data_IF_535119850665
#
_entry.id   IF_535119850665
#
_cell.length_a   1.000
_cell.length_b   1.000
_cell.length_c   1.000
_cell.angle_alpha   90.00
_cell.angle_beta   90.00
_cell.angle_gamma   90.00
#
_symmetry.space_group_name_H-M   'P 1'
#
loop_
_entity.id
_entity.type
_entity.pdbx_description
1 polymer ?
#
# COMPACT_ATOMS: atom_id res chain seq x y z
N UNK A 1 7.56 -7.99 15.65
CA UNK A 1 6.97 -7.15 14.76
C UNK A 1 5.62 -8.81 14.60
N UNK A 2 4.50 -7.72 13.63
CA UNK A 2 3.40 -8.65 13.29
C UNK A 2 3.54 -9.84 12.38
N UNK A 3 4.48 -9.84 11.34
CA UNK A 3 5.00 -10.46 9.85
C UNK A 3 5.60 -11.60 10.73
N UNK A 4 6.53 -10.87 11.66
CA UNK A 4 8.09 -12.25 11.56
C UNK A 4 8.79 -12.08 10.12
N UNK A 5 9.43 -13.51 10.31
CA UNK A 5 9.94 -13.78 9.10
C UNK A 5 8.84 -13.95 7.95
N UNK A 6 9.58 -13.05 6.59
CA UNK A 6 8.59 -13.20 5.43
C UNK A 6 8.25 -13.96 4.78
N UNK A 7 9.47 -15.20 4.64
CA UNK A 7 9.70 -16.23 4.07
C UNK A 7 8.35 -17.52 4.44
N UNK A 8 7.74 -16.75 5.67
CA UNK A 8 7.05 -17.96 6.05
C UNK A 8 5.36 -17.69 5.08
N UNK A 9 5.47 -16.79 4.28
CA UNK A 9 3.91 -16.49 3.39
C UNK A 9 4.91 -16.51 1.80
N UNK A 10 4.57 -17.85 1.25
CA UNK A 10 4.99 -18.14 -0.17
C UNK A 10 4.34 -17.44 -0.82
N UNK A 11 3.10 -16.73 -0.84
CA UNK A 11 2.16 -15.44 -1.58
C UNK A 11 1.93 -14.69 -0.91
N UNK A 12 1.68 -13.75 -1.75
CA UNK A 12 1.44 -11.75 -1.15
C UNK A 12 -0.23 -12.37 -0.38
N UNK A 13 -0.90 -12.99 -1.22
CA UNK A 13 -2.14 -13.49 -0.59
C UNK A 13 -2.33 -14.37 0.50
N UNK A 14 -1.40 -15.24 1.04
CA UNK A 14 -0.97 -15.70 2.46
C UNK A 14 -1.37 -14.62 3.39
N UNK A 15 0.04 -13.21 3.23
CA UNK A 15 -0.10 -12.59 3.79
C UNK A 15 -1.04 -11.83 4.58
N UNK A 16 -2.07 -11.28 3.01
CA UNK A 16 -3.21 -11.04 3.20
C UNK A 16 -3.97 -11.81 3.62
N UNK A 17 -4.26 -12.96 3.62
CA UNK A 17 -4.66 -13.88 4.47
C UNK A 17 -4.50 -13.73 5.87
N UNK A 18 -3.21 -14.41 6.41
CA UNK A 18 -3.20 -13.77 7.64
C UNK A 18 -3.16 -12.59 8.59
N UNK A 19 -3.67 -11.73 8.02
CA UNK A 19 -4.39 -10.37 8.00
C UNK A 19 -5.65 -10.45 8.28
N UNK A 20 -6.78 -11.29 8.00
CA UNK A 20 -7.63 -11.76 7.71
C UNK A 20 -8.20 -10.20 6.55
N UNK A 21 -7.77 -9.88 5.67
CA UNK A 21 -8.75 -8.97 4.99
C UNK A 21 -8.64 -9.65 3.36
N UNK A 22 -9.03 -11.07 3.14
CA UNK A 22 -9.15 -11.83 1.91
C UNK A 22 -10.92 -11.94 2.11
N UNK A 23 -12.17 -11.94 1.61
CA UNK A 23 -13.07 -12.23 1.49
C UNK A 23 -13.60 -13.34 2.13
N UNK A 24 -14.72 -13.67 2.59
CA UNK A 24 -15.04 -14.85 2.60
C UNK A 24 -15.82 -15.21 1.32
N UNK A 25 -15.50 -16.44 0.70
CA UNK A 25 -16.13 -17.06 -0.56
C UNK A 25 -17.00 -17.87 -0.12
N UNK A 26 -18.69 -18.26 -0.54
CA UNK A 26 -19.42 -19.37 -0.86
C UNK A 26 -19.61 -19.54 -1.92
N UNK A 27 -19.89 -20.84 -1.96
CA UNK A 27 -20.23 -21.32 -3.22
C UNK A 27 -20.90 -22.74 -3.05
N UNK A 28 -22.10 -23.15 -3.96
CA UNK A 28 -22.69 -24.05 -3.32
C UNK A 28 -23.25 -24.40 -5.04
N UNK A 29 -22.70 -25.79 -5.16
CA UNK A 29 -23.10 -26.53 -6.76
C UNK A 29 -22.19 -25.91 -7.87
N UNK A 30 -23.13 -25.65 -8.73
CA UNK A 30 -22.62 -24.58 -9.92
C UNK A 30 -23.34 -22.95 -10.15
N UNK A 31 -23.63 -23.19 -8.50
CA UNK A 31 -23.58 -21.24 -8.88
C UNK A 31 -22.15 -20.33 -8.68
N UNK A 32 -22.31 -19.15 -9.48
CA UNK A 32 -21.09 -18.85 -9.28
C UNK A 32 -20.88 -17.97 -7.68
N UNK A 33 -19.85 -17.89 -7.62
CA UNK A 33 -18.82 -17.60 -5.91
C UNK A 33 -19.14 -16.40 -5.34
N UNK A 34 -20.08 -16.05 -4.32
CA UNK A 34 -20.29 -15.02 -3.55
C UNK A 34 -19.73 -14.72 -2.77
N UNK A 35 -18.86 -13.57 -3.00
CA UNK A 35 -17.77 -12.73 -2.17
C UNK A 35 -18.37 -12.15 -1.39
N UNK A 36 -18.52 -12.58 0.19
CA UNK A 36 -18.61 -11.99 1.20
C UNK A 36 -17.69 -10.48 2.28
N UNK A 37 -18.17 -10.42 2.92
CA UNK A 37 -17.48 -9.17 3.83
C UNK A 37 -16.02 -10.33 4.19
N UNK A 38 -14.87 -9.56 4.35
CA UNK A 38 -13.46 -10.04 5.03
C UNK A 38 -13.73 -11.22 6.06
N UNK A 39 -12.70 -11.87 5.98
CA UNK A 39 -13.05 -12.82 6.86
C UNK A 39 -12.57 -12.51 8.51
N UNK A 40 -11.97 -11.34 8.77
CA UNK A 40 -11.00 -10.66 9.93
C UNK A 40 -10.09 -11.69 10.93
N UNK A 41 -10.30 -12.88 10.46
CA UNK A 41 -9.48 -14.27 10.72
C UNK A 41 -8.23 -13.84 10.95
N UNK A 42 -7.11 -13.49 12.42
CA UNK A 42 -5.48 -13.28 12.35
C UNK A 42 -5.44 -11.98 13.11
N UNK A 43 -4.44 -11.69 12.49
CA UNK A 43 -3.98 -10.47 13.73
C UNK A 43 -4.56 -8.81 13.27
N UNK A 44 -5.46 -8.93 14.15
CA UNK A 44 -6.14 -7.89 14.60
C UNK A 44 -6.01 -6.36 14.65
N UNK A 45 -4.93 -6.37 15.42
CA UNK A 45 -4.25 -5.03 15.45
C UNK A 45 -3.67 -4.88 14.23
N UNK A 46 -2.64 -5.63 13.42
CA UNK A 46 -2.17 -5.68 12.62
C UNK A 46 -3.26 -4.96 11.07
N UNK A 47 -4.05 -5.64 11.23
CA UNK A 47 -5.21 -5.41 9.82
C UNK A 47 -5.68 -3.98 10.27
N UNK A 48 -5.67 -3.64 11.44
CA UNK A 48 -6.40 -1.70 11.97
C UNK A 48 -5.34 -1.30 11.54
N UNK A 49 -3.77 -1.17 11.73
CA UNK A 49 -2.97 -0.25 11.20
C UNK A 49 -2.82 -0.48 9.47
N UNK A 50 -3.19 -1.75 9.06
CA UNK A 50 -3.28 -1.25 7.27
C UNK A 50 -4.31 -1.17 7.14
N UNK A 51 -5.36 -0.75 7.50
CA UNK A 51 -6.58 -0.18 7.37
C UNK A 51 -6.10 1.72 7.56
N UNK A 52 -5.83 2.24 8.66
CA UNK A 52 -5.11 3.67 9.18
C UNK A 52 -4.06 3.56 7.76
N UNK A 53 -2.99 2.78 7.51
CA UNK A 53 -2.55 3.36 6.26
C UNK A 53 -3.12 3.04 4.89
N UNK A 54 -4.07 2.29 4.24
CA UNK A 54 -5.02 2.64 3.62
C UNK A 54 -6.10 4.51 3.51
N UNK A 55 -5.93 4.67 4.35
CA UNK A 55 -6.96 5.93 4.95
C UNK A 55 -5.78 7.32 4.63
N UNK A 56 -4.22 7.09 5.01
CA UNK A 56 -3.73 7.77 4.70
C UNK A 56 -3.33 8.10 3.52
N UNK A 57 -2.99 6.87 3.02
CA UNK A 57 -2.48 7.22 1.69
C UNK A 57 -3.85 7.17 0.64
N UNK A 58 -5.51 7.72 1.02
CA UNK A 58 -6.14 7.98 0.15
C UNK A 58 -6.33 9.51 0.32
N UNK A 59 -5.68 9.94 1.57
CA UNK A 59 -5.35 11.84 1.63
C UNK A 59 -4.34 12.38 0.91
N UNK A 60 -3.28 11.39 0.28
CA UNK A 60 -2.03 11.96 -0.22
C UNK A 60 -1.94 10.84 -1.67
N UNK A 61 -1.60 12.45 -2.53
CA UNK A 61 -1.70 11.67 -3.87
C UNK A 61 -0.25 10.70 -4.07
N UNK A 62 -1.07 10.01 -5.25
CA UNK A 62 0.39 8.74 -5.87
C UNK A 62 -0.98 7.14 -6.24
N UNK A 63 0.01 6.31 -6.58
CA UNK A 63 -0.69 5.10 -6.88
C UNK A 63 -1.86 4.59 -5.96
N UNK A 64 -1.15 4.47 -4.93
CA UNK A 64 -2.29 3.96 -3.79
C UNK A 64 -3.42 4.96 -3.48
N UNK A 65 -3.69 5.86 -3.63
CA UNK A 65 -4.76 6.95 -4.13
C UNK A 65 -5.88 6.73 -4.97
N UNK A 66 -5.22 6.60 -6.51
CA UNK A 66 -5.87 6.40 -7.55
C UNK A 66 -6.42 5.26 -7.70
N UNK A 67 -5.87 3.94 -6.94
CA UNK A 67 -6.01 2.61 -6.67
C UNK A 67 -7.81 2.47 -5.50
N UNK A 68 -7.17 3.49 -4.60
CA UNK A 68 -8.43 3.72 -3.79
C UNK A 68 -9.94 4.80 -3.96
N UNK A 69 -9.42 5.69 -4.94
CA UNK A 69 -10.61 6.16 -5.44
C UNK A 69 -11.42 4.99 -6.24
N UNK A 70 -10.46 4.81 -7.62
CA UNK A 70 -11.18 4.19 -8.80
C UNK A 70 -11.85 2.73 -7.59
N UNK A 71 -11.80 1.98 -6.23
CA UNK A 71 -12.51 1.81 -5.94
C UNK A 71 -13.83 2.15 -5.58
N UNK A 72 -13.66 3.31 -4.63
CA UNK A 72 -14.42 4.04 -4.20
C UNK A 72 -15.88 4.29 -4.45
N UNK A 73 -15.00 4.96 -5.99
CA UNK A 73 -16.38 5.50 -6.85
C UNK A 73 -17.26 4.35 -7.09
N UNK A 74 -16.99 2.87 -7.53
CA UNK A 74 -17.65 1.84 -7.74
C UNK A 74 -18.56 0.59 -6.41
N UNK A 75 -17.77 0.43 -5.63
CA UNK A 75 -18.21 0.00 -4.44
C UNK A 75 -18.11 0.62 -3.10
N UNK A 76 -18.12 2.04 -3.22
CA UNK A 76 -18.28 2.64 -1.81
C UNK A 76 -16.60 2.67 -0.50
N UNK A 77 -16.88 3.61 0.24
CA UNK A 77 -15.91 4.09 0.81
C UNK A 77 -14.71 3.31 1.59
N UNK A 78 -16.23 2.28 1.97
CA UNK A 78 -15.48 1.23 3.15
C UNK A 78 -14.84 -0.18 2.70
N UNK A 79 -15.50 -0.07 1.20
CA UNK A 79 -14.54 -1.43 0.45
C UNK A 79 -13.40 -0.64 -0.12
N UNK A 80 -13.32 0.31 -0.52
CA UNK A 80 -12.18 1.10 -0.93
C UNK A 80 -11.06 0.73 -0.48
N UNK A 81 -11.25 1.16 1.23
CA UNK A 81 -10.27 1.19 2.37
C UNK A 81 -9.45 -0.31 2.70
N UNK A 82 -10.88 -1.36 2.26
CA UNK A 82 -10.10 -2.35 2.79
C UNK A 82 -9.20 -3.06 1.48
N UNK A 83 -9.87 -2.83 0.28
CA UNK A 83 -9.10 -3.13 -0.72
C UNK A 83 -7.53 -2.49 -1.01
N UNK A 84 -7.65 -1.72 -0.12
CA UNK A 84 -6.48 -0.69 -0.29
C UNK A 84 -5.59 -0.92 0.56
N UNK A 85 -6.15 -1.63 1.77
CA UNK A 85 -5.24 -2.21 2.91
C UNK A 85 -4.73 -3.14 2.38
N UNK A 86 -5.66 -4.49 1.73
CA UNK A 86 -4.74 -5.75 0.84
C UNK A 86 -3.81 -5.47 -0.40
N UNK A 87 -4.12 -4.19 -0.73
CA UNK A 87 -3.27 -3.88 -1.81
C UNK A 87 -1.75 -3.49 -1.39
N UNK A 88 -1.81 -3.06 0.43
CA UNK A 88 -0.48 -2.36 0.77
C UNK A 88 -0.26 -3.66 1.17
N UNK A 89 -0.73 -4.88 1.88
CA UNK A 89 -0.67 -5.59 2.45
C UNK A 89 0.36 -6.78 1.41
N UNK A 90 0.11 -6.44 0.23
CA UNK A 90 0.55 -7.40 -0.98
C UNK A 90 2.14 -6.52 -1.64
N UNK A 91 1.78 -5.40 -1.06
CA UNK A 91 3.07 -4.42 -1.31
C UNK A 91 4.20 -4.65 -0.39
N UNK A 92 3.66 -4.95 0.76
CA UNK A 92 4.50 -5.54 1.97
C UNK A 92 5.59 -5.98 1.34
N UNK A 93 4.69 -6.99 1.04
CA UNK A 93 5.08 -8.54 0.99
C UNK A 93 6.25 -8.51 0.00
N UNK A 94 5.65 -8.03 -1.26
CA UNK A 94 6.70 -7.82 -2.50
C UNK A 94 8.22 -6.88 -1.76
N UNK A 95 7.76 -5.72 -1.42
CA UNK A 95 8.76 -4.84 -0.77
C UNK A 95 10.20 -6.04 0.26
N UNK A 96 9.42 -6.89 0.71
CA UNK A 96 9.88 -7.65 2.11
C UNK A 96 10.82 -8.85 1.42
N UNK A 97 10.17 -9.37 0.78
CA UNK A 97 10.65 -10.67 -0.54
C UNK A 97 11.91 -10.25 -1.58
N UNK A 98 11.62 -9.15 -1.85
CA UNK A 98 12.72 -8.35 -3.19
C UNK A 98 13.70 -7.42 -2.84
N UNK A 99 13.45 -7.19 -0.98
CA UNK A 99 14.46 -6.20 -0.08
C UNK A 99 14.84 -5.14 -0.89
N UNK A 100 13.54 -4.43 -1.80
CA UNK A 100 13.58 -3.02 -2.32
C UNK A 100 12.88 -1.99 -1.66
N UNK A 101 13.10 -1.04 -1.79
CA UNK A 101 12.45 0.23 -1.66
C UNK A 101 11.12 0.45 -2.15
N UNK A 102 9.70 1.09 -1.44
CA UNK A 102 8.54 1.70 -1.90
C UNK A 102 8.99 2.42 -2.99
N UNK A 103 9.19 2.55 -4.54
CA UNK A 103 9.48 3.51 -6.00
C UNK A 103 8.61 4.69 -5.38
N UNK A 104 7.46 5.13 -5.07
CA UNK A 104 7.16 5.98 -4.96
C UNK A 104 7.15 7.03 -3.37
N UNK A 105 8.33 6.36 -2.94
CA UNK A 105 8.49 6.93 -1.12
C UNK A 105 9.09 8.60 -1.66
N UNK A 106 8.64 9.15 -0.89
CA UNK A 106 9.54 11.05 -0.92
C UNK A 106 10.80 10.68 -0.12
N UNK A 107 11.86 10.81 -0.48
CA UNK A 107 13.42 10.79 -0.05
C UNK A 107 13.13 11.42 0.97
N UNK A 108 13.07 13.03 0.86
CA UNK A 108 13.18 13.71 2.19
C UNK A 108 11.91 13.19 3.30
N UNK A 109 10.87 12.31 3.11
CA UNK A 109 9.93 12.28 3.89
C UNK A 109 10.37 11.00 4.68
N UNK A 110 11.10 10.33 4.38
CA UNK A 110 11.76 8.61 3.95
C UNK A 110 13.10 9.08 5.39
N UNK A 111 13.70 9.83 4.86
CA UNK A 111 15.14 10.21 5.33
C UNK A 111 14.23 10.95 7.02
N UNK A 112 13.64 12.25 6.84
CA UNK A 112 13.13 12.42 8.36
C UNK A 112 12.24 11.25 9.42
N UNK A 113 11.31 9.70 8.47
CA UNK A 113 11.43 9.54 9.37
C UNK A 113 12.51 8.55 10.05
N UNK A 114 13.30 7.95 9.31
CA UNK A 114 14.43 7.15 9.20
C UNK A 114 15.22 7.87 10.48
N UNK A 115 15.78 8.80 10.53
CA UNK A 115 16.36 9.60 11.64
C UNK A 115 15.63 9.82 13.18
N UNK A 116 14.01 9.94 12.84
CA UNK A 116 13.26 9.76 13.86
C UNK A 116 13.53 8.41 14.53
N UNK A 117 14.02 7.61 14.08
CA UNK A 117 13.76 5.85 14.37
C UNK A 117 15.04 5.84 15.13
N UNK A 118 16.32 6.25 14.13
CA UNK A 118 17.83 5.99 15.12
C UNK A 118 17.58 6.85 16.13
N UNK A 119 16.97 8.18 16.28
CA UNK A 119 16.95 9.15 17.80
C UNK A 119 16.39 8.32 18.29
N UNK A 120 15.25 7.86 18.23
CA UNK A 120 14.70 7.01 19.37
C UNK A 120 15.29 5.39 19.95
N UNK A 121 16.14 4.93 18.69
CA UNK A 121 17.12 3.67 19.45
C UNK A 121 18.49 4.42 19.88
N UNK A 122 18.65 5.44 20.15
CA UNK A 122 19.49 6.17 21.49
C UNK A 122 20.88 6.48 20.24
N UNK A 123 20.34 6.91 18.91
CA UNK A 123 21.69 7.28 18.21
C UNK A 123 21.74 9.01 18.25
N UNK A 124 23.09 9.25 18.43
CA UNK A 124 23.50 10.49 19.04
C UNK A 124 22.47 11.94 18.41
N UNK A 125 22.61 12.68 18.79
CA UNK A 125 21.73 14.54 18.37
C UNK A 125 23.09 14.83 17.72
N UNK A 126 23.30 15.11 16.30
CA UNK A 126 23.87 15.42 15.58
C UNK A 126 23.53 17.09 15.70
N UNK A 127 24.56 17.92 15.46
CA UNK A 127 24.33 19.24 15.92
C UNK A 127 25.32 19.51 14.52
N UNK A 128 24.60 20.32 13.27
CA UNK A 128 25.46 20.59 12.58
C UNK A 128 24.34 20.96 11.13
N UNK A 129 25.03 21.06 9.70
CA UNK A 129 24.64 21.08 8.58
C UNK A 129 24.05 19.98 8.37
N UNK A 130 22.67 20.04 7.82
CA UNK A 130 21.31 19.46 7.83
C UNK A 130 21.96 18.11 6.68
N UNK A 131 21.58 16.49 6.42
CA UNK A 131 21.59 15.51 5.86
C UNK A 131 19.94 15.83 5.09
N UNK A 132 19.91 14.80 4.50
CA UNK A 132 18.60 14.76 3.93
C UNK A 132 17.41 14.47 4.79
N UNK A 133 17.22 14.37 5.89
CA UNK A 133 16.27 14.47 6.97
C UNK A 133 15.71 16.23 6.86
N UNK A 134 16.83 16.94 6.97
CA UNK A 134 16.46 18.40 7.02
C UNK A 134 15.84 18.77 6.14
N UNK A 135 15.53 18.11 4.52
CA UNK A 135 15.41 18.67 3.18
C UNK A 135 13.54 18.27 3.50
N UNK A 136 13.11 17.56 4.48
CA UNK A 136 12.14 17.72 4.34
C UNK A 136 11.66 18.82 5.10
N UNK A 137 12.00 19.74 5.87
CA UNK A 137 11.82 20.96 6.38
C UNK A 137 11.48 21.97 4.92
N UNK A 138 12.17 22.02 3.90
CA UNK A 138 12.39 22.94 2.95
C UNK A 138 11.11 22.85 2.04
N UNK A 139 10.31 23.87 2.03
CA UNK A 139 9.09 23.66 1.30
C UNK A 139 9.30 23.14 -0.34
N UNK A 140 10.40 23.97 -0.85
CA UNK A 140 10.30 23.69 -2.41
C UNK A 140 10.59 22.44 -2.78
N UNK A 141 11.18 21.33 -1.45
CA UNK A 141 12.02 19.98 -2.11
C UNK A 141 10.36 19.19 -1.31
N UNK A 142 9.89 19.51 -0.75
CA UNK A 142 8.88 18.95 -0.52
C UNK A 142 7.60 18.92 -1.71
N UNK A 143 7.36 20.01 -2.11
CA UNK A 143 6.71 20.89 -3.53
C UNK A 143 6.74 19.89 -4.50
N UNK A 144 8.19 20.04 -4.51
CA UNK A 144 8.65 18.93 -5.99
C UNK A 144 8.40 17.52 -5.26
N UNK A 145 8.69 16.84 -4.85
CA UNK A 145 8.15 15.53 -4.49
C UNK A 145 6.53 15.26 -4.41
N UNK A 146 6.00 16.44 -4.21
CA UNK A 146 4.68 15.95 -3.81
C UNK A 146 4.07 15.75 -5.63
N UNK A 147 4.67 16.81 -6.48
CA UNK A 147 4.00 16.58 -7.87
C UNK A 147 4.64 15.46 -8.48
N UNK A 148 6.16 14.59 -8.03
CA UNK A 148 6.13 13.63 -8.82
C UNK A 148 5.49 12.35 -8.35
N UNK A 149 4.92 12.64 -7.04
CA UNK A 149 3.88 11.76 -6.39
C UNK A 149 2.59 12.18 -7.48
N UNK A 150 2.01 12.97 -7.92
CA UNK A 150 1.29 13.22 -8.15
C UNK A 150 1.03 12.85 -9.85
N UNK A 151 2.20 13.40 -9.91
CA UNK A 151 2.54 12.35 -11.66
C UNK A 151 2.29 11.36 -11.39
N UNK A 152 2.84 10.21 -10.75
CA UNK A 152 3.11 8.71 -10.65
C UNK A 152 1.65 7.78 -10.31
N UNK A 153 0.35 9.55 -9.57
CA UNK A 153 -0.52 9.17 -9.58
C UNK A 153 -1.68 8.75 -10.84
N UNK A 154 -1.46 9.89 -11.65
CA UNK A 154 -1.71 10.21 -13.19
C UNK A 154 -1.43 8.67 -13.81
N UNK A 155 -0.03 8.80 -14.04
CA UNK A 155 0.22 8.00 -14.61
C UNK A 155 -0.08 6.34 -14.55
N UNK A 156 -0.05 6.53 -13.02
CA UNK A 156 -1.05 4.82 -12.26
C UNK A 156 -2.36 4.80 -12.99
N UNK A 157 -3.28 6.03 -13.07
CA UNK A 157 -4.59 6.22 -13.37
C UNK A 157 -5.06 5.94 -15.13
N UNK A 158 -3.82 6.25 -15.59
CA UNK A 158 -4.09 6.52 -17.27
C UNK A 158 -3.45 4.79 -17.22
N UNK A 159 -2.30 4.32 -16.97
CA UNK A 159 -2.08 2.71 -17.35
C UNK A 159 -3.72 1.98 -17.02
N UNK A 160 -4.29 2.05 -15.50
CA UNK A 160 -5.34 1.41 -15.85
C UNK A 160 -6.72 1.81 -16.46
N UNK A 161 -6.48 2.84 -17.11
CA UNK A 161 -7.46 2.93 -18.02
C UNK A 161 -7.48 2.64 -19.33
N UNK A 162 -5.91 2.04 -19.72
CA UNK A 162 -5.27 1.59 -21.12
C UNK A 162 -5.39 -0.24 -20.98
N UNK A 163 -5.69 -0.86 -19.70
CA UNK A 163 -5.60 -1.59 -18.62
C UNK A 163 -7.09 -2.41 -19.45
N UNK A 164 -8.07 -1.59 -19.32
CA UNK A 164 -9.72 -1.48 -19.03
C UNK A 164 -9.90 -1.86 -20.84
N UNK A 165 -9.32 -1.17 -21.65
CA UNK A 165 -9.60 -1.07 -23.30
C UNK A 165 -9.14 -2.54 -23.79
N UNK A 166 -7.98 -3.19 -22.97
CA UNK A 166 -7.40 -4.24 -23.86
C UNK A 166 -8.44 -5.67 -24.28
N UNK A 167 -8.83 -6.15 -25.31
CA UNK A 167 -9.41 -7.23 -25.85
C UNK A 167 -8.86 -8.79 -24.96
N UNK A 168 -9.67 -8.79 -24.85
CA UNK A 168 -9.91 -10.25 -23.63
C UNK A 168 -8.66 -11.56 -24.49
N UNK A 169 -8.08 -12.00 -23.15
CA UNK A 169 -7.23 -13.28 -24.01
C UNK A 169 -7.66 -13.52 -24.54
N UNK A 170 -6.95 -14.58 -25.67
CA UNK A 170 -8.07 -15.66 -26.01
C UNK A 170 -7.53 -16.73 -25.32
N UNK A 171 -8.61 -17.78 -25.04
CA UNK A 171 -8.78 -18.58 -24.52
C UNK A 171 -8.06 -19.68 -25.12
N UNK A 172 -6.98 -20.16 -24.34
CA UNK A 172 -6.09 -21.51 -24.54
C UNK A 172 -7.21 -22.60 -24.53
N UNK A 173 -7.35 -23.37 -25.98
CA UNK A 173 -7.73 -24.05 -26.16
C UNK A 173 -6.95 -25.07 -25.98
#
# INVERSE_FOLDING_TARGET
AAIGDISRFPTPDRLASYFGLTPRVRQSGDRGAIHGRISKQGNATARTMLIEAAWSAASVPGPLRAFFLRIKDRKGLNVAAVATARKIANLIWQLLTKEAPYRWARPAFVAMKMRKLELRAGAPKAHGPAGPARDYWIKEIRHREMELVAQAEAAYAAMVEAWRDRPPKPQKS
#
